data_IF_379876494596
#
_entry.id   IF_379876494596
#
_cell.length_a   1.000
_cell.length_b   1.000
_cell.length_c   1.000
_cell.angle_alpha   90.00
_cell.angle_beta   90.00
_cell.angle_gamma   90.00
#
_symmetry.space_group_name_H-M   'P 1'
#
loop_
_entity.id
_entity.type
_entity.pdbx_description
1 polymer ?
#
# COMPACT_ATOMS: atom_id res chain seq x y z
N UNK A 1 22.50 1.79 -20.21
CA UNK A 1 20.87 1.41 -19.15
C UNK A 1 20.40 3.00 -18.47
N UNK A 2 19.42 3.40 -18.70
CA UNK A 2 19.05 4.70 -17.86
C UNK A 2 18.68 3.86 -16.86
N UNK A 3 19.10 4.32 -15.52
CA UNK A 3 18.87 4.03 -14.26
C UNK A 3 17.51 4.21 -13.96
N UNK A 4 16.63 3.31 -13.48
CA UNK A 4 15.14 3.39 -13.10
C UNK A 4 15.13 5.00 -12.45
N UNK A 5 14.79 5.82 -12.43
CA UNK A 5 14.70 6.88 -11.46
C UNK A 5 13.97 6.51 -10.17
N UNK A 6 13.07 5.14 -10.20
CA UNK A 6 12.15 4.90 -9.14
C UNK A 6 13.28 3.89 -8.21
N UNK A 7 13.73 3.47 -8.68
CA UNK A 7 15.30 2.72 -8.19
C UNK A 7 16.46 3.23 -7.69
N UNK A 8 16.75 4.55 -8.27
CA UNK A 8 17.87 5.55 -7.87
C UNK A 8 17.54 5.95 -6.75
N UNK A 9 16.38 6.84 -7.04
CA UNK A 9 15.81 7.25 -5.08
C UNK A 9 14.73 6.30 -4.55
N UNK A 10 14.47 5.19 -4.44
CA UNK A 10 13.74 4.16 -4.07
C UNK A 10 12.79 4.85 -3.60
N UNK A 11 11.81 5.12 -4.64
CA UNK A 11 10.69 6.06 -4.28
C UNK A 11 9.14 5.37 -5.73
N UNK A 12 8.53 5.22 -5.47
CA UNK A 12 7.71 4.25 -6.46
C UNK A 12 6.45 4.69 -6.31
N UNK A 13 6.21 5.22 -7.64
CA UNK A 13 4.25 5.50 -8.04
C UNK A 13 3.20 4.79 -7.91
N UNK A 14 2.53 4.84 -6.71
CA UNK A 14 1.36 3.66 -6.58
C UNK A 14 0.50 4.34 -6.98
N UNK A 15 -0.43 3.43 -7.90
CA UNK A 15 -2.11 3.30 -8.33
C UNK A 15 -2.79 2.74 -7.41
N UNK A 16 -3.91 3.90 -6.73
CA UNK A 16 -4.48 3.22 -5.53
C UNK A 16 -5.84 3.13 -5.85
N UNK A 17 -6.74 1.66 -6.03
CA UNK A 17 -8.12 1.78 -5.97
C UNK A 17 -9.16 1.97 -4.56
N UNK A 18 -9.75 2.89 -4.70
CA UNK A 18 -10.61 3.05 -3.41
C UNK A 18 -11.63 4.10 -3.64
N UNK A 19 -13.02 3.41 -3.30
CA UNK A 19 -14.66 4.05 -3.74
C UNK A 19 -14.60 3.93 -5.04
N UNK A 20 -14.16 2.85 -5.69
CA UNK A 20 -14.34 2.59 -7.30
C UNK A 20 -13.45 3.70 -8.14
N UNK A 21 -12.69 4.51 -7.41
CA UNK A 21 -11.95 5.70 -8.40
C UNK A 21 -10.32 4.99 -8.11
N UNK A 22 -9.74 5.86 -8.97
CA UNK A 22 -8.33 5.65 -9.10
C UNK A 22 -7.46 6.87 -8.28
N UNK A 23 -6.74 6.67 -7.38
CA UNK A 23 -5.71 7.65 -7.17
C UNK A 23 -4.79 7.00 -7.15
N UNK A 24 -3.02 8.38 -6.55
CA UNK A 24 -1.99 7.95 -6.50
C UNK A 24 -1.53 8.44 -5.76
N UNK A 25 0.07 7.86 -5.30
CA UNK A 25 0.55 8.26 -4.17
C UNK A 25 1.91 7.68 -4.44
N UNK A 26 2.90 8.09 -3.48
CA UNK A 26 4.15 7.40 -3.29
C UNK A 26 4.57 6.62 -2.39
N UNK A 27 4.93 5.42 -2.40
CA UNK A 27 5.95 4.58 -1.12
C UNK A 27 7.32 4.26 -1.79
N UNK A 28 8.28 4.26 -0.91
CA UNK A 28 9.55 3.73 -0.81
C UNK A 28 10.15 3.80 0.62
N UNK A 29 11.53 3.47 0.75
CA UNK A 29 12.18 3.15 1.77
C UNK A 29 12.97 4.86 2.05
N UNK A 30 12.65 5.42 3.35
CA UNK A 30 13.33 6.09 4.10
C UNK A 30 14.77 6.17 3.99
N UNK A 31 15.75 6.58 3.46
CA UNK A 31 17.28 6.10 3.69
C UNK A 31 17.81 6.96 4.56
N UNK A 32 17.24 7.63 5.43
CA UNK A 32 17.40 7.92 6.94
C UNK A 32 17.34 7.77 8.15
N UNK A 33 16.24 6.13 8.28
CA UNK A 33 15.57 5.63 9.22
C UNK A 33 15.58 4.03 9.08
N UNK A 34 16.91 3.59 8.70
CA UNK A 34 16.81 2.19 8.56
C UNK A 34 15.98 1.53 7.28
N UNK A 35 16.03 2.66 6.33
CA UNK A 35 15.29 2.18 5.14
C UNK A 35 14.21 1.80 5.09
N UNK A 36 13.30 1.84 6.17
CA UNK A 36 11.92 1.57 6.49
C UNK A 36 11.09 1.97 5.29
N UNK A 37 10.19 1.14 4.41
CA UNK A 37 9.49 1.69 3.49
C UNK A 37 8.24 2.29 4.07
N UNK A 38 7.69 3.22 3.55
CA UNK A 38 7.16 4.47 3.93
C UNK A 38 5.83 5.02 2.62
N UNK A 39 4.68 5.25 3.22
CA UNK A 39 4.13 6.26 2.33
C UNK A 39 3.96 7.58 2.74
N UNK A 40 3.55 8.21 1.56
CA UNK A 40 3.12 9.68 1.59
C UNK A 40 2.01 10.45 2.99
N UNK A 41 2.32 10.97 3.60
CA UNK A 41 1.41 10.95 4.89
C UNK A 41 1.38 12.86 4.90
N UNK A 42 0.51 13.38 5.61
CA UNK A 42 0.70 14.76 5.90
C UNK A 42 0.56 14.67 7.40
N UNK A 43 1.18 16.28 7.76
CA UNK A 43 0.91 16.14 9.58
C UNK A 43 0.04 15.58 10.35
N UNK A 44 -0.81 15.42 10.01
CA UNK A 44 -1.82 14.54 10.95
C UNK A 44 -1.92 13.02 10.62
N UNK A 45 -0.90 12.71 10.10
CA UNK A 45 -0.47 11.55 10.11
C UNK A 45 -1.80 10.42 9.38
N UNK A 46 -2.45 11.31 7.79
CA UNK A 46 -3.59 10.70 7.46
C UNK A 46 -2.04 10.46 5.64
N UNK A 47 -2.93 8.95 5.27
CA UNK A 47 -2.88 8.92 3.99
C UNK A 47 -2.84 9.83 3.18
N UNK A 48 -2.14 10.18 1.98
CA UNK A 48 -2.54 11.17 1.18
C UNK A 48 -2.99 10.69 -0.04
N UNK A 49 -3.72 10.74 -1.11
CA UNK A 49 -4.25 10.43 -2.27
C UNK A 49 -4.40 11.26 -3.28
N UNK A 50 -3.93 11.62 -4.21
CA UNK A 50 -4.45 12.78 -5.14
C UNK A 50 -5.04 12.23 -6.47
N UNK A 51 -5.91 12.60 -6.71
CA UNK A 51 -6.56 12.06 -8.19
C UNK A 51 -5.63 12.18 -9.41
N UNK A 52 -4.69 12.60 -9.54
CA UNK A 52 -3.77 12.58 -10.46
C UNK A 52 -2.55 12.67 -10.56
N UNK A 53 -1.71 12.55 -11.60
CA UNK A 53 0.37 12.48 -11.25
C UNK A 53 0.49 13.62 -10.86
N UNK A 54 -0.15 14.59 -11.69
CA UNK A 54 0.64 16.13 -11.55
C UNK A 54 0.48 16.35 -10.65
N UNK A 55 -0.58 16.57 -9.70
CA UNK A 55 -1.39 17.29 -8.59
C UNK A 55 -0.13 16.60 -7.47
N UNK A 56 0.15 15.52 -7.72
CA UNK A 56 1.09 14.73 -6.65
C UNK A 56 2.45 14.90 -6.70
N UNK A 57 2.98 15.27 -7.61
CA UNK A 57 3.99 15.87 -8.10
C UNK A 57 4.11 17.78 -7.70
N UNK A 58 3.04 18.59 -7.86
CA UNK A 58 3.56 19.59 -7.34
C UNK A 58 3.46 19.37 -5.81
N UNK A 59 2.66 18.59 -5.41
CA UNK A 59 2.77 18.69 -3.63
C UNK A 59 4.11 17.97 -3.21
N UNK A 60 4.94 17.35 -4.10
CA UNK A 60 6.21 16.96 -3.40
C UNK A 60 7.13 17.77 -3.55
N UNK A 61 6.66 18.40 -4.48
CA UNK A 61 7.79 19.77 -4.97
C UNK A 61 7.70 20.74 -4.32
N UNK A 62 6.43 21.62 -3.47
CA UNK A 62 6.40 22.53 -2.66
C UNK A 62 6.32 21.73 -1.15
N UNK A 63 6.89 20.20 -1.05
CA UNK A 63 7.53 19.75 0.65
C UNK A 63 6.19 19.56 1.42
N UNK A 64 5.27 19.71 1.45
CA UNK A 64 3.79 19.75 2.00
C UNK A 64 3.64 18.19 2.46
N UNK A 65 3.91 17.19 2.17
CA UNK A 65 3.87 15.87 2.79
C UNK A 65 5.83 15.07 3.23
N UNK A 66 5.15 13.97 4.05
CA UNK A 66 6.82 13.72 4.68
C UNK A 66 6.88 12.52 4.50
N UNK A 67 8.24 11.65 3.48
CA UNK A 67 9.24 10.95 4.31
C UNK A 67 10.14 11.20 3.26
N UNK A 68 11.63 10.97 3.73
CA UNK A 68 12.83 11.04 2.68
C UNK A 68 12.66 12.36 2.09
N UNK A 69 12.63 13.31 2.12
CA UNK A 69 12.53 14.55 1.58
C UNK A 69 13.51 14.88 0.27
N UNK A 70 14.72 14.69 0.45
CA UNK A 70 15.33 15.05 0.02
C UNK A 70 15.71 14.21 -1.50
N UNK A 71 15.27 13.16 -0.78
CA UNK A 71 15.38 11.75 -2.24
C UNK A 71 13.89 11.91 -2.59
N UNK A 72 12.85 12.37 -2.24
CA UNK A 72 11.52 12.16 -2.68
C UNK A 72 11.30 13.72 -3.62
N UNK A 73 12.10 14.96 -3.86
CA UNK A 73 12.14 16.26 -4.24
C UNK A 73 13.04 15.84 -5.55
N UNK A 74 14.36 14.83 -5.44
CA UNK A 74 15.37 14.65 -6.45
C UNK A 74 14.26 13.23 -7.03
N UNK A 75 13.37 12.58 -7.12
CA UNK A 75 13.28 11.65 -8.19
C UNK A 75 11.82 12.63 -7.95
N UNK A 76 10.87 13.66 -7.88
CA UNK A 76 9.93 14.24 -8.56
C UNK A 76 10.47 15.15 -9.93
N UNK A 77 11.85 15.56 -9.52
CA UNK A 77 12.24 16.24 -11.13
C UNK A 77 13.31 15.25 -11.78
N UNK A 78 13.31 14.43 -11.73
CA UNK A 78 13.64 13.31 -13.10
C UNK A 78 12.17 12.34 -13.00
N UNK A 79 11.98 12.07 -12.30
CA UNK A 79 10.35 11.38 -13.01
C UNK A 79 9.49 11.65 -14.14
N UNK A 80 9.47 11.11 -15.08
CA UNK A 80 8.62 11.21 -15.96
C UNK A 80 6.82 10.81 -15.91
N UNK A 81 6.37 12.04 -15.82
CA UNK A 81 4.74 11.54 -15.72
C UNK A 81 4.34 10.71 -16.72
N UNK A 82 4.88 10.53 -17.84
CA UNK A 82 4.71 9.17 -18.87
C UNK A 82 5.35 7.83 -17.93
N UNK A 83 5.52 7.35 -16.66
CA UNK A 83 6.14 6.30 -16.07
C UNK A 83 4.92 5.39 -15.87
N UNK A 84 4.59 4.16 -16.02
CA UNK A 84 3.91 3.52 -15.46
C UNK A 84 3.81 3.76 -13.95
N UNK A 85 2.70 3.36 -12.90
CA UNK A 85 3.14 2.99 -11.47
C UNK A 85 3.48 1.59 -11.42
N UNK A 86 4.34 2.20 -10.45
CA UNK A 86 4.89 0.40 -9.94
C UNK A 86 4.41 -0.30 -9.65
N UNK A 87 2.90 -0.11 -8.86
CA UNK A 87 1.86 -1.15 -8.52
C UNK A 87 0.84 -0.50 -8.60
N UNK A 88 -0.12 -1.69 -8.52
CA UNK A 88 -1.77 -0.95 -8.64
C UNK A 88 -2.00 -1.75 -7.45
N UNK A 89 -2.87 -1.21 -6.26
CA UNK A 89 -3.19 -1.93 -4.80
C UNK A 89 -4.61 -0.94 -4.73
N UNK A 90 -5.79 -2.29 -4.30
CA UNK A 90 -7.18 -2.02 -4.38
C UNK A 90 -7.52 -1.96 -2.57
N UNK A 91 -7.57 -0.76 -1.87
CA UNK A 91 -8.22 -0.44 -0.86
C UNK A 91 -9.35 -1.29 -0.60
N UNK A 92 -10.31 -1.05 -1.69
CA UNK A 92 -11.63 -1.29 -1.41
C UNK A 92 -11.70 -2.93 -0.88
N UNK A 93 -10.72 -3.21 -1.24
CA UNK A 93 -10.78 -5.01 -1.25
C UNK A 93 -10.78 -5.49 0.23
N UNK A 94 -10.25 -4.96 0.77
CA UNK A 94 -10.19 -5.05 2.40
C UNK A 94 -11.46 -4.27 3.03
N UNK A 95 -12.39 -4.11 2.34
CA UNK A 95 -13.56 -3.60 2.86
C UNK A 95 -15.24 -4.76 2.37
N UNK A 96 -14.50 -5.73 1.62
CA UNK A 96 -15.46 -6.33 0.88
C UNK A 96 -16.04 -7.41 1.77
N UNK A 97 -17.28 -8.05 1.83
CA UNK A 97 -17.80 -8.75 2.60
C UNK A 97 -17.95 -9.93 2.22
N UNK A 98 -17.26 -10.10 0.95
CA UNK A 98 -16.99 -11.67 0.25
C UNK A 98 -15.90 -11.43 -0.65
N UNK A 99 -14.88 -12.86 -0.29
CA UNK A 99 -13.44 -12.92 -0.85
C UNK A 99 -13.88 -14.42 -1.35
N UNK A 100 -13.81 -14.32 -2.71
CA UNK A 100 -13.17 -15.68 -3.98
C UNK A 100 -11.93 -16.44 -3.43
N UNK A 101 -11.75 -17.42 -1.90
CA UNK A 101 -10.52 -17.63 -1.88
C UNK A 101 -10.15 -18.78 -2.87
N UNK A 102 -10.47 -18.95 -4.33
CA UNK A 102 -10.15 -19.40 -5.22
C UNK A 102 -8.99 -18.95 -6.69
N UNK A 103 -9.81 -17.27 -6.64
CA UNK A 103 -8.99 -16.48 -7.23
C UNK A 103 -7.79 -16.09 -6.84
N UNK A 104 -6.45 -16.09 -7.10
CA UNK A 104 -5.23 -16.09 -6.71
C UNK A 104 -4.93 -14.79 -7.04
N UNK A 105 -5.48 -14.15 -8.20
CA UNK A 105 -5.34 -12.49 -8.45
C UNK A 105 -5.84 -11.92 -7.21
N UNK A 106 -7.10 -12.45 -6.60
CA UNK A 106 -7.71 -11.18 -5.49
C UNK A 106 -7.18 -11.77 -4.45
N UNK A 107 -6.38 -12.64 -3.89
CA UNK A 107 -5.67 -12.73 -2.88
C UNK A 107 -4.65 -12.19 -2.87
N UNK A 108 -3.62 -12.13 -3.81
CA UNK A 108 -2.65 -11.41 -4.11
C UNK A 108 -2.95 -10.27 -3.93
N UNK A 109 -3.41 -9.71 -4.23
CA UNK A 109 -4.40 -8.07 -4.19
C UNK A 109 -4.51 -7.93 -2.68
N UNK A 110 -4.96 -8.87 -2.32
CA UNK A 110 -5.22 -8.59 -0.54
C UNK A 110 -3.92 -8.61 0.18
N UNK A 111 -2.89 -9.42 -0.25
CA UNK A 111 -1.77 -9.62 0.45
C UNK A 111 -0.87 -8.32 0.34
N UNK A 112 -0.78 -7.98 -1.08
CA UNK A 112 -0.11 -6.52 -1.25
C UNK A 112 -1.13 -5.06 -0.77
N UNK A 113 -2.01 -5.38 -0.41
CA UNK A 113 -3.02 -4.46 0.45
C UNK A 113 -2.46 -4.48 1.09
N UNK A 114 -2.43 -5.45 2.39
CA UNK A 114 -2.10 -5.79 3.69
C UNK A 114 -0.40 -5.13 4.28
N UNK A 115 0.40 -5.58 3.11
CA UNK A 115 1.73 -4.67 3.20
C UNK A 115 1.54 -3.81 2.87
N UNK A 116 1.27 -2.89 2.37
CA UNK A 116 1.08 -1.19 2.08
C UNK A 116 0.26 -0.49 3.68
N UNK A 117 -0.86 -1.00 4.03
CA UNK A 117 -1.43 -0.77 5.56
C UNK A 117 -0.55 -1.26 6.87
N UNK A 118 0.59 -2.16 6.74
CA UNK A 118 1.26 -2.00 7.84
C UNK A 118 2.26 -1.56 7.68
N UNK A 119 2.92 -1.23 6.12
CA UNK A 119 3.93 0.39 5.98
C UNK A 119 3.21 1.56 6.79
N UNK A 120 1.76 1.48 6.35
CA UNK A 120 1.14 2.87 7.26
C UNK A 120 0.72 2.86 8.48
N UNK A 121 0.52 1.91 9.01
CA UNK A 121 0.45 1.57 10.18
C UNK A 121 1.93 1.32 11.17
N UNK A 122 2.63 0.95 10.84
CA UNK A 122 3.86 1.20 11.33
C UNK A 122 4.38 2.98 11.31
N UNK A 123 4.21 3.27 10.48
CA UNK A 123 4.96 4.43 9.81
C UNK A 123 3.83 5.62 11.28
N UNK A 124 2.45 5.41 11.23
CA UNK A 124 2.18 6.40 11.95
C UNK A 124 1.80 6.16 13.71
N UNK A 125 2.50 4.47 14.05
CA UNK A 125 2.96 3.83 15.42
C UNK A 125 1.04 3.68 16.02
N UNK A 126 0.04 3.41 14.35
CA UNK A 126 -1.58 2.72 15.25
C UNK A 126 -1.81 1.25 15.59
N UNK A 127 -1.19 1.21 16.78
CA UNK A 127 -1.27 0.51 17.80
C UNK A 127 -2.57 -1.17 17.57
N UNK A 128 -3.75 -0.42 17.23
CA UNK A 128 -4.40 -1.07 17.13
C UNK A 128 -4.43 -1.19 15.82
N UNK A 129 -3.90 -0.56 14.90
CA UNK A 129 -4.42 -1.33 13.20
C UNK A 129 -2.90 -2.44 13.45
N UNK A 130 -1.95 -1.73 13.99
CA UNK A 130 -0.55 -2.96 14.02
C UNK A 130 -1.33 -4.22 14.47
N UNK A 131 -2.17 -4.33 15.59
CA UNK A 131 -2.63 -5.29 16.39
C UNK A 131 -3.51 -6.09 15.73
N UNK A 132 -4.33 -5.88 14.60
CA UNK A 132 -4.99 -6.39 13.56
C UNK A 132 -3.95 -6.87 12.24
N UNK A 133 -4.07 -6.26 12.08
CA UNK A 133 -2.20 -6.98 10.97
C UNK A 133 -1.39 -7.38 11.27
N UNK A 134 -1.14 -8.05 12.65
CA UNK A 134 -0.73 -9.59 13.29
C UNK A 134 -1.48 -10.20 14.19
N UNK A 135 -2.87 -9.94 14.09
CA UNK A 135 -3.39 -11.51 14.49
C UNK A 135 -3.10 -12.49 13.38
N UNK A 136 -3.18 -13.64 13.90
CA UNK A 136 -2.76 -15.14 13.72
C UNK A 136 -3.73 -15.50 12.33
N UNK A 137 -5.01 -15.11 12.13
CA UNK A 137 -5.54 -15.52 10.76
C UNK A 137 -4.73 -14.40 9.42
N UNK A 138 -4.46 -13.13 10.12
CA UNK A 138 -3.76 -12.14 8.46
C UNK A 138 -2.44 -12.92 8.65
N UNK A 139 -1.39 -13.42 10.01
CA UNK A 139 -0.21 -14.03 9.29
C UNK A 139 -0.35 -15.40 8.44
N UNK A 140 -1.16 -16.27 9.12
CA UNK A 140 -1.64 -17.40 8.13
C UNK A 140 -2.36 -17.22 7.07
N UNK A 141 -2.65 -16.32 6.54
CA UNK A 141 -2.94 -15.83 5.38
C UNK A 141 -1.99 -15.34 4.43
N UNK A 142 -1.16 -14.90 5.19
CA UNK A 142 0.18 -14.02 4.20
C UNK A 142 0.76 -15.22 4.11
N UNK A 143 0.81 -16.01 4.94
CA UNK A 143 1.93 -17.57 4.82
C UNK A 143 1.21 -18.21 3.77
N UNK A 144 0.18 -18.56 3.75
CA UNK A 144 -0.83 -19.26 2.59
C UNK A 144 -0.32 -18.93 1.57
N UNK A 145 -0.36 -17.47 0.94
CA UNK A 145 -0.26 -16.56 -0.26
C UNK A 145 1.10 -16.74 -0.63
N UNK A 146 2.03 -16.72 -0.08
CA UNK A 146 3.22 -16.85 -0.35
C UNK A 146 4.02 -17.92 -0.65
N UNK A 147 3.43 -19.08 0.24
CA UNK A 147 3.63 -20.59 0.09
C UNK A 147 3.29 -20.57 -1.11
N UNK A 148 2.12 -20.55 -1.70
CA UNK A 148 1.32 -20.51 -3.42
C UNK A 148 1.83 -19.48 -4.15
N UNK A 149 2.46 -18.72 -4.00
CA UNK A 149 3.68 -17.93 -4.89
C UNK A 149 4.82 -18.25 -5.13
N UNK A 150 5.53 -18.99 -4.02
CA UNK A 150 6.13 -19.53 -4.64
C UNK A 150 6.32 -20.91 -4.87
N UNK A 151 5.36 -21.83 -4.53
CA UNK A 151 5.37 -23.21 -5.26
C UNK A 151 3.91 -23.24 -6.12
N UNK A 152 4.18 -22.10 -6.96
CA UNK A 152 3.13 -22.05 -7.98
C UNK A 152 2.35 -22.76 -9.16
N UNK A 153 3.51 -23.76 -9.33
CA UNK A 153 3.82 -24.91 -10.90
C UNK A 153 3.18 -25.90 -9.88
N UNK A 154 3.19 -26.08 -8.68
CA UNK A 154 3.05 -27.73 -8.11
C UNK A 154 2.11 -27.85 -7.04
N UNK A 155 1.28 -26.75 -6.70
CA UNK A 155 0.22 -27.05 -5.75
C UNK A 155 -0.95 -25.99 -5.50
N UNK A 156 -1.76 -26.45 -5.73
CA UNK A 156 -3.30 -25.88 -4.79
C UNK A 156 -3.06 -24.79 -3.67
N UNK A 157 -3.80 -23.76 -3.73
CA UNK A 157 -3.90 -23.38 -2.89
C UNK A 157 -4.61 -23.75 -1.89
N UNK A 158 -4.22 -23.60 -0.32
CA UNK A 158 -4.54 -24.18 0.77
C UNK A 158 -4.96 -23.46 1.63
N UNK A 159 -6.27 -22.89 2.25
CA UNK A 159 -6.58 -22.29 2.99
C UNK A 159 -6.85 -23.05 4.43
N UNK A 160 -6.10 -22.64 5.50
CA UNK A 160 -6.41 -23.60 6.77
C UNK A 160 -7.16 -22.90 7.66
N UNK A 161 -6.96 -21.38 7.39
CA UNK A 161 -7.57 -20.23 8.97
C UNK A 161 -8.86 -19.98 8.39
N UNK A 162 -9.51 -19.83 9.86
CA UNK A 162 -10.81 -19.31 9.93
C UNK A 162 -11.29 -18.00 9.32
N UNK A 163 -12.15 -18.15 7.68
CA UNK A 163 -12.61 -17.37 6.94
C UNK A 163 -13.13 -16.60 7.30
N UNK A 164 -14.28 -16.65 8.83
CA UNK A 164 -14.88 -15.22 8.84
C UNK A 164 -14.36 -14.42 9.66
N UNK A 165 -13.13 -14.89 10.79
CA UNK A 165 -12.39 -13.94 11.66
C UNK A 165 -11.41 -12.98 10.57
N UNK A 166 -10.99 -13.88 9.36
CA UNK A 166 -10.01 -13.31 8.58
C UNK A 166 -11.21 -11.87 7.87
N UNK A 167 -12.52 -12.20 7.39
CA UNK A 167 -13.09 -11.25 6.71
C UNK A 167 -13.46 -10.37 7.63
N UNK A 168 -13.61 -10.31 9.02
CA UNK A 168 -13.66 -9.91 10.19
C UNK A 168 -12.99 -8.71 9.99
N UNK A 169 -11.47 -9.28 10.32
CA UNK A 169 -10.11 -8.36 10.65
C UNK A 169 -10.31 -7.60 9.30
N UNK A 170 -10.61 -7.91 8.27
CA UNK A 170 -10.09 -6.88 6.86
C UNK A 170 -10.85 -5.85 7.12
N UNK A 171 -11.86 -6.10 7.60
CA UNK A 171 -13.51 -5.06 7.74
C UNK A 171 -13.15 -3.97 8.78
N UNK A 172 -12.60 -4.34 9.97
CA UNK A 172 -12.32 -3.74 10.88
C UNK A 172 -10.83 -2.49 10.62
N UNK A 173 -9.79 -3.09 9.33
CA UNK A 173 -8.88 -2.46 8.79
C UNK A 173 -9.40 -1.24 7.67
N UNK A 174 -10.19 -1.84 7.41
CA UNK A 174 -11.32 -1.21 6.61
C UNK A 174 -11.53 0.27 6.92
N UNK A 175 -12.39 0.48 7.94
CA UNK A 175 -12.83 1.06 8.73
C UNK A 175 -11.86 2.42 9.44
N UNK A 176 -10.59 1.31 10.04
CA UNK A 176 -9.52 2.11 10.37
C UNK A 176 -8.94 2.76 9.29
N UNK A 177 -8.81 2.64 8.22
CA UNK A 177 -8.16 3.59 6.93
C UNK A 177 -8.94 4.17 6.88
N UNK A 178 -10.44 4.31 6.47
CA UNK A 178 -11.06 5.25 5.94
C UNK A 178 -11.18 6.94 6.82
N UNK A 179 -10.94 6.46 8.44
CA UNK A 179 -10.40 7.30 9.33
C UNK A 179 -8.99 8.24 8.73
N UNK A 180 -8.32 7.54 8.58
CA UNK A 180 -6.67 7.53 8.37
C UNK A 180 -6.43 8.43 7.15
N UNK A 181 -7.59 8.06 6.30
CA UNK A 181 -6.92 9.01 4.91
C UNK A 181 -7.58 10.53 4.44
N UNK A 182 -6.73 10.89 3.54
CA UNK A 182 -7.29 11.96 2.52
C UNK A 182 -7.38 12.07 1.47
N UNK A 183 -7.90 12.23 0.67
CA UNK A 183 -8.35 12.30 -0.75
C UNK A 183 -8.36 14.14 -1.08
N UNK A 184 -7.22 13.93 -2.15
CA UNK A 184 -6.90 15.38 -2.89
C UNK A 184 -7.22 15.19 -3.85
N UNK A 185 -8.58 16.34 -4.62
CA UNK A 185 -9.42 16.22 -5.62
C UNK A 185 -9.19 17.69 -6.21
N UNK A 186 -8.62 18.05 -7.33
CA UNK A 186 -8.53 18.91 -7.73
C UNK A 186 -9.62 19.45 -8.99
#
# INVERSE_FOLDING_TARGET
>A
MKENVSEKYRKYLLKIAYDNQYYYTVAGADLQDEEKDKLLINSNKQLVLFSDVASLLQAIKKGEYYFDRDNLQKWEKEFSSSEEPYAEVDLDIVGRTEIDFTDSDELISIHLTLGILTDYAIQIDDKLMIARLYESVIEEFKDSVMDYAIWKITEDLIITFDRNLFLSTLNDLYFSLKKGMILVVH
#
